data_IF_824957492352
#
_entry.id   IF_824957492352
#
_cell.length_a   1.000
_cell.length_b   1.000
_cell.length_c   1.000
_cell.angle_alpha   90.00
_cell.angle_beta   90.00
_cell.angle_gamma   90.00
#
_symmetry.space_group_name_H-M   'P 1'
#
loop_
_entity.id
_entity.type
_entity.pdbx_description
1 polymer ?
#
# COMPACT_ATOMS: atom_id res chain seq x y z
N UNK A 1 -4.56 -6.20 -8.72
CA UNK A 1 -4.23 -7.23 -7.84
C UNK A 1 -4.03 -8.67 -7.35
N UNK A 2 -5.44 -9.01 -7.51
CA UNK A 2 -5.38 -10.94 -7.82
C UNK A 2 -3.99 -11.19 -9.01
N UNK A 3 -4.15 -10.69 -10.09
CA UNK A 3 -3.76 -11.30 -10.94
C UNK A 3 -1.97 -11.07 -10.13
N UNK A 4 -1.66 -10.06 -9.82
CA UNK A 4 -0.31 -9.79 -9.55
C UNK A 4 0.09 -11.18 -8.19
N UNK A 5 -1.00 -11.39 -7.42
CA UNK A 5 -0.30 -12.45 -6.17
C UNK A 5 -0.58 -13.62 -6.59
N UNK A 6 -1.11 -14.09 -7.62
CA UNK A 6 -1.21 -15.16 -8.36
C UNK A 6 0.44 -15.93 -9.52
N UNK A 7 0.32 -14.53 -10.24
CA UNK A 7 1.63 -14.11 -11.09
C UNK A 7 2.66 -14.63 -10.02
N UNK A 8 2.98 -14.62 -8.45
CA UNK A 8 4.43 -14.42 -8.03
C UNK A 8 5.32 -15.62 -7.72
N UNK A 9 4.53 -16.76 -7.74
CA UNK A 9 5.19 -18.29 -8.25
C UNK A 9 6.48 -18.31 -7.19
N UNK A 10 6.96 -18.13 -6.35
CA UNK A 10 7.56 -18.18 -4.74
C UNK A 10 7.40 -19.56 -4.53
N UNK A 11 6.62 -20.31 -4.60
CA UNK A 11 6.15 -21.52 -3.79
C UNK A 11 5.57 -21.35 -2.45
N UNK A 12 5.07 -20.15 -2.27
CA UNK A 12 3.74 -19.55 -1.27
C UNK A 12 2.37 -20.84 -1.24
N UNK A 13 2.29 -21.84 -0.28
CA UNK A 13 0.92 -22.92 -0.09
C UNK A 13 -0.33 -21.45 -0.30
N UNK A 14 0.10 -20.00 -0.15
CA UNK A 14 -1.38 -18.88 0.28
C UNK A 14 -1.45 -18.00 -0.88
N UNK A 15 -0.88 -18.31 -1.97
CA UNK A 15 -1.00 -17.70 -3.05
C UNK A 15 -2.34 -18.44 -3.97
N UNK A 16 -3.18 -18.41 -3.40
CA UNK A 16 -4.35 -19.08 -3.82
C UNK A 16 -5.97 -18.07 -3.85
N UNK A 17 -6.69 -18.22 -5.05
CA UNK A 17 -7.83 -17.43 -5.08
C UNK A 17 -8.50 -17.42 -4.00
N UNK A 18 -8.66 -18.21 -2.93
CA UNK A 18 -9.28 -18.34 -2.00
C UNK A 18 -8.93 -17.84 -0.98
N UNK A 19 -7.58 -17.83 -0.34
CA UNK A 19 -6.65 -16.92 0.57
C UNK A 19 -6.67 -15.67 0.13
N UNK A 20 -6.60 -15.57 -1.00
CA UNK A 20 -6.55 -14.04 -1.47
C UNK A 20 -8.05 -13.13 -0.87
N UNK A 21 -8.75 -13.59 -1.24
CA UNK A 21 -10.16 -13.22 -1.11
C UNK A 21 -10.66 -13.08 0.17
N UNK A 22 -10.42 -13.75 1.34
CA UNK A 22 -9.91 -13.79 2.59
C UNK A 22 -8.88 -12.74 2.95
N UNK A 23 -7.67 -12.47 2.62
CA UNK A 23 -7.29 -11.44 2.79
C UNK A 23 -7.30 -10.25 2.30
N UNK A 24 -8.32 -10.15 0.87
CA UNK A 24 -8.52 -8.55 1.08
C UNK A 24 -9.57 -8.59 2.05
N UNK A 25 -10.40 -9.34 2.38
CA UNK A 25 -11.75 -8.67 3.54
C UNK A 25 -10.99 -8.48 4.82
N UNK A 26 -10.16 -9.43 4.98
CA UNK A 26 -9.63 -8.69 6.21
C UNK A 26 -8.75 -7.23 6.06
N UNK A 27 -8.27 -7.05 5.09
CA UNK A 27 -7.50 -6.01 5.05
C UNK A 27 -9.00 -4.95 4.96
N UNK A 28 -9.23 -5.20 4.09
CA UNK A 28 -11.09 -4.04 4.11
C UNK A 28 -11.26 -3.67 5.54
N UNK A 29 -11.39 -4.60 6.01
CA UNK A 29 -12.13 -4.69 7.84
C UNK A 29 -11.44 -4.32 8.43
N UNK A 30 -9.75 -4.55 9.07
CA UNK A 30 -9.35 -4.60 9.98
C UNK A 30 -8.07 -3.47 9.73
N UNK A 31 -7.49 -3.42 8.61
CA UNK A 31 -6.30 -2.36 8.05
C UNK A 31 -6.78 -0.99 7.44
N UNK A 32 -7.59 -1.14 6.95
CA UNK A 32 -8.09 0.33 5.94
C UNK A 32 -8.58 1.28 7.68
N UNK A 33 -9.23 0.92 8.75
CA UNK A 33 -9.33 1.67 10.33
C UNK A 33 -8.19 2.27 10.61
N UNK A 34 -7.05 1.68 10.69
CA UNK A 34 -6.05 1.92 11.05
C UNK A 34 -5.34 2.98 10.53
N UNK A 35 -5.42 3.04 8.89
CA UNK A 35 -4.64 3.91 7.91
C UNK A 35 -5.91 4.79 7.96
N UNK A 36 -6.56 5.21 8.32
CA UNK A 36 -7.90 6.21 8.47
C UNK A 36 -7.63 6.60 9.94
N UNK A 37 -7.32 6.48 10.90
CA UNK A 37 -6.77 6.52 12.14
C UNK A 37 -5.61 7.68 11.94
N UNK A 38 -4.81 7.19 11.34
CA UNK A 38 -3.09 7.88 11.23
C UNK A 38 -3.33 8.86 9.86
N UNK A 39 -4.38 8.70 9.38
CA UNK A 39 -4.49 9.87 8.44
C UNK A 39 -5.14 11.13 9.08
N UNK A 40 -6.04 10.97 9.77
CA UNK A 40 -6.88 12.01 10.80
C UNK A 40 -5.76 12.71 11.47
N UNK A 41 -4.75 11.89 11.28
CA UNK A 41 -3.41 12.42 12.60
C UNK A 41 -2.54 13.68 11.76
N UNK A 42 -2.80 13.29 10.60
CA UNK A 42 -1.96 14.11 9.05
C UNK A 42 -0.31 13.18 9.39
N UNK A 43 -0.23 12.18 9.09
CA UNK A 43 0.69 11.17 9.69
C UNK A 43 1.03 9.75 8.19
N UNK A 44 -0.51 10.08 7.45
CA UNK A 44 -0.07 9.46 6.50
C UNK A 44 0.05 9.83 5.02
N UNK A 45 1.07 9.59 3.52
CA UNK A 45 1.14 9.97 2.78
C UNK A 45 0.52 8.58 2.05
N UNK A 46 -0.40 9.06 0.81
CA UNK A 46 -1.13 8.09 -0.14
C UNK A 46 -0.25 7.91 -1.81
N UNK A 47 -0.22 7.10 -2.03
CA UNK A 47 1.09 6.96 -3.07
C UNK A 47 0.25 5.91 -4.29
N UNK A 48 0.04 6.45 -5.39
CA UNK A 48 -0.98 5.21 -6.44
C UNK A 48 -0.17 4.01 -7.15
N UNK A 49 -0.38 2.62 -6.34
CA UNK A 49 0.37 1.88 -6.30
C UNK A 49 -0.12 0.94 -8.15
N UNK A 50 -1.17 1.43 -8.96
CA UNK A 50 -1.56 1.24 -9.64
C UNK A 50 -0.72 1.58 -11.21
N UNK A 51 0.16 2.27 -10.70
CA UNK A 51 1.26 2.75 -12.03
C UNK A 51 2.36 1.97 -11.79
N UNK A 52 3.25 2.37 -12.76
CA UNK A 52 4.15 1.39 -13.35
C UNK A 52 6.04 1.69 -12.19
N UNK A 53 6.43 0.58 -11.99
CA UNK A 53 7.28 0.43 -10.54
C UNK A 53 8.04 1.88 -10.68
N UNK A 54 8.40 2.29 -11.79
CA UNK A 54 9.39 3.59 -11.57
C UNK A 54 9.18 4.76 -11.29
N UNK A 55 7.29 5.13 -11.50
CA UNK A 55 6.73 6.11 -11.55
C UNK A 55 6.18 5.74 -9.92
N UNK A 56 6.14 4.78 -9.18
CA UNK A 56 5.73 4.65 -8.00
C UNK A 56 6.81 4.49 -7.27
N UNK A 57 7.74 4.29 -7.61
CA UNK A 57 9.14 4.73 -6.84
C UNK A 57 9.65 6.14 -7.14
N UNK A 58 9.21 7.17 -7.92
CA UNK A 58 9.55 8.40 -7.85
C UNK A 58 8.54 8.28 -6.90
N UNK A 59 7.56 8.62 -6.56
CA UNK A 59 6.49 8.84 -5.93
C UNK A 59 6.83 8.84 -4.35
N UNK A 60 7.12 7.32 -4.30
CA UNK A 60 7.65 7.19 -2.86
C UNK A 60 8.68 8.18 -2.57
N UNK A 61 10.19 8.18 -3.72
CA UNK A 61 11.58 9.57 -2.89
C UNK A 61 10.94 10.94 -2.86
N UNK A 62 10.39 11.39 -3.27
CA UNK A 62 9.43 13.05 -2.54
C UNK A 62 8.81 12.44 -1.34
N UNK A 63 8.46 11.54 -1.18
CA UNK A 63 7.82 11.12 0.38
C UNK A 63 9.16 11.59 1.03
N UNK A 64 10.28 11.13 0.81
CA UNK A 64 11.48 11.08 1.95
C UNK A 64 12.31 12.54 1.61
N UNK A 65 12.02 13.31 0.46
CA UNK A 65 12.89 14.96 0.36
C UNK A 65 12.73 14.99 1.48
N UNK A 66 13.66 16.11 1.54
CA UNK A 66 13.81 17.10 2.80
C UNK A 66 12.69 18.26 2.91
N UNK A 67 12.07 17.58 3.80
CA UNK A 67 10.52 18.95 4.17
C UNK A 67 11.17 20.53 4.15
N UNK A 68 11.52 21.57 3.63
CA UNK A 68 11.84 23.04 3.88
C UNK A 68 10.55 23.32 4.69
N UNK A 69 10.66 22.90 6.12
CA UNK A 69 9.87 23.44 7.75
C UNK A 69 9.52 25.00 7.13
N UNK A 70 7.94 25.13 6.66
CA UNK A 70 7.97 26.41 6.65
C UNK A 70 7.66 27.12 7.77
N UNK A 71 9.11 27.86 8.75
CA UNK A 71 8.77 28.66 9.49
C UNK A 71 7.90 29.27 9.87
N UNK A 72 7.31 29.28 11.34
CA UNK A 72 6.30 29.12 11.74
C UNK A 72 6.66 30.89 12.30
#
# INVERSE_FOLDING_TARGET
>A
MEKRLLGWNQGREDDNIETIKKRFKVFMESSIPVVDYYASKDKVRKIDAAKPIAEVFESVKTCFAPVHEKAA
#
